data_IF_553609106832
#
_entry.id   IF_553609106832
#
_cell.length_a   1.000
_cell.length_b   1.000
_cell.length_c   1.000
_cell.angle_alpha   90.00
_cell.angle_beta   90.00
_cell.angle_gamma   90.00
#
_symmetry.space_group_name_H-M   'P 1'
#
loop_
_entity.id
_entity.type
_entity.pdbx_description
1 polymer ?
#
# COMPACT_ATOMS: atom_id res chain seq x y z
N UNK A 1 16.78 0.56 1.53
CA UNK A 1 15.97 -0.27 2.48
C UNK A 1 14.57 0.89 2.41
N UNK A 2 13.23 0.51 2.67
CA UNK A 2 11.91 1.34 2.64
C UNK A 2 12.02 2.23 3.95
N UNK A 3 11.14 3.48 3.71
CA UNK A 3 11.02 4.01 4.80
C UNK A 3 9.41 4.66 4.48
N UNK A 4 8.92 4.90 6.08
CA UNK A 4 7.50 4.73 6.55
C UNK A 4 7.36 6.27 6.22
N UNK A 5 6.69 7.26 5.74
CA UNK A 5 6.74 8.48 5.91
C UNK A 5 6.08 8.73 6.73
N UNK A 6 4.64 8.71 6.58
CA UNK A 6 3.74 8.65 7.74
C UNK A 6 2.28 7.25 7.56
N UNK A 7 1.84 6.99 8.58
CA UNK A 7 0.42 6.41 8.70
C UNK A 7 -0.46 7.33 9.29
N UNK A 8 -1.55 7.16 8.55
CA UNK A 8 -2.72 8.17 9.27
C UNK A 8 -4.01 7.39 9.50
N UNK A 9 -4.40 7.24 10.79
CA UNK A 9 -5.54 6.68 10.96
C UNK A 9 -6.58 7.52 11.92
N UNK A 10 -6.70 8.41 11.49
CA UNK A 10 -7.71 9.28 12.34
C UNK A 10 -8.17 9.98 11.11
N UNK A 11 -7.79 10.93 9.97
CA UNK A 11 -7.99 11.27 8.57
C UNK A 11 -7.92 10.90 7.59
N UNK A 12 -8.49 9.89 7.01
CA UNK A 12 -8.44 8.95 5.61
C UNK A 12 -6.88 7.72 6.07
N UNK A 13 -7.64 6.31 6.35
CA UNK A 13 -7.26 5.25 6.61
C UNK A 13 -6.23 5.13 5.70
N UNK A 14 -4.60 6.24 5.85
CA UNK A 14 -3.22 5.85 4.71
C UNK A 14 -2.36 5.96 5.00
N UNK A 15 -1.20 5.30 4.13
CA UNK A 15 0.17 5.43 4.41
C UNK A 15 0.63 6.42 3.14
N UNK A 16 1.91 6.60 3.71
CA UNK A 16 3.22 6.61 2.32
C UNK A 16 4.43 5.92 3.09
N UNK A 17 4.79 4.93 1.93
CA UNK A 17 5.60 4.34 1.81
C UNK A 17 7.34 4.77 0.86
N UNK A 18 8.43 5.06 1.36
CA UNK A 18 9.32 5.37 0.38
C UNK A 18 9.96 3.88 0.03
N UNK A 19 10.03 3.46 -1.01
CA UNK A 19 10.47 2.32 -1.56
C UNK A 19 12.11 2.15 -1.92
N UNK A 20 12.82 1.23 -2.18
CA UNK A 20 14.34 1.36 -1.87
C UNK A 20 14.77 1.95 -3.57
N UNK A 21 13.73 1.69 -4.54
CA UNK A 21 13.84 2.75 -5.59
C UNK A 21 13.70 4.17 -5.40
N UNK A 22 13.48 4.74 -3.85
CA UNK A 22 13.54 6.07 -3.75
C UNK A 22 11.88 6.78 -4.33
N UNK A 23 11.17 5.94 -5.20
CA UNK A 23 9.74 6.20 -5.22
C UNK A 23 8.69 6.23 -4.01
N UNK A 24 8.08 6.79 -3.93
CA UNK A 24 6.81 6.57 -3.05
C UNK A 24 5.85 5.86 -3.51
N UNK A 25 4.87 5.21 -2.29
CA UNK A 25 4.11 4.51 -2.63
C UNK A 25 2.83 5.23 -1.43
N UNK A 26 2.10 5.21 -1.86
CA UNK A 26 0.44 6.02 -1.05
C UNK A 26 -0.44 4.52 -1.17
N UNK A 27 -0.94 4.62 0.22
CA UNK A 27 -1.77 3.30 0.54
C UNK A 27 -3.25 4.12 0.97
N UNK A 28 -4.20 3.76 0.50
CA UNK A 28 -5.42 4.41 0.88
C UNK A 28 -6.63 3.22 0.82
N UNK A 29 -7.26 2.74 2.19
CA UNK A 29 -8.64 2.48 2.60
C UNK A 29 -9.30 2.97 2.79
N UNK A 30 -10.40 2.64 2.26
CA UNK A 30 -11.62 3.38 2.57
C UNK A 30 -13.15 2.65 2.06
N UNK A 31 -14.24 2.91 2.39
CA UNK A 31 -15.81 2.14 2.23
C UNK A 31 -15.68 1.72 0.93
N UNK A 32 -14.72 1.98 0.45
CA UNK A 32 -14.84 1.95 -1.07
C UNK A 32 -13.70 0.81 -1.75
N UNK A 33 -13.19 0.04 -0.86
CA UNK A 33 -12.00 -0.53 -0.93
C UNK A 33 -10.46 0.04 -0.87
N UNK A 34 -9.38 -0.31 -1.62
CA UNK A 34 -8.23 -0.11 -1.29
C UNK A 34 -7.65 0.27 -2.93
N UNK A 35 -7.08 1.80 -2.32
CA UNK A 35 -5.96 2.01 -3.70
C UNK A 35 -4.64 2.18 -3.78
N UNK A 36 -3.48 1.53 -4.54
CA UNK A 36 -2.20 2.02 -4.31
C UNK A 36 -1.56 2.72 -5.58
N UNK A 37 -1.03 3.54 -5.12
CA UNK A 37 -0.55 4.93 -6.03
C UNK A 37 0.84 5.11 -5.98
N UNK A 38 1.29 4.82 -6.97
CA UNK A 38 3.22 5.59 -6.88
C UNK A 38 3.17 6.73 -7.00
N UNK A 39 4.18 7.73 -6.59
CA UNK A 39 4.62 8.74 -6.97
C UNK A 39 6.34 8.88 -6.85
N UNK A 40 6.67 10.00 -7.76
CA UNK A 40 8.19 10.50 -7.59
C UNK A 40 8.26 11.30 -6.21
N UNK A 41 9.14 10.81 -5.36
CA UNK A 41 9.66 11.60 -4.00
C UNK A 41 10.56 12.54 -4.46
N UNK A 42 9.70 13.70 -5.42
CA UNK A 42 10.61 15.10 -5.46
C UNK A 42 10.06 16.18 -4.00
N UNK A 43 10.79 17.24 -4.18
CA UNK A 43 10.55 17.80 -3.35
C UNK A 43 9.54 19.18 -3.00
N UNK A 44 8.49 18.92 -4.47
CA UNK A 44 7.55 20.10 -4.73
C UNK A 44 6.44 18.71 -5.02
N UNK A 45 6.34 17.31 -4.90
CA UNK A 45 5.23 16.41 -5.11
C UNK A 45 4.51 15.73 -3.95
N UNK A 46 5.32 16.23 -2.59
CA UNK A 46 4.35 15.16 -1.33
C UNK A 46 3.06 14.97 -1.29
N UNK A 47 2.04 16.32 -1.81
CA UNK A 47 0.74 16.64 -1.84
C UNK A 47 0.23 16.71 -2.69
N UNK A 48 0.69 17.10 -4.11
CA UNK A 48 0.00 16.73 -5.34
C UNK A 48 0.44 15.61 -6.44
N UNK A 49 1.41 15.08 -6.06
CA UNK A 49 2.41 13.73 -6.43
C UNK A 49 1.22 12.36 -6.25
N UNK A 50 0.38 12.53 -5.12
CA UNK A 50 0.09 11.28 -4.63
C UNK A 50 -1.52 11.06 -5.54
N UNK A 51 -2.12 12.82 -5.82
CA UNK A 51 -2.92 12.26 -5.96
C UNK A 51 -3.52 11.91 -7.72
N UNK A 52 -2.06 12.05 -8.58
CA UNK A 52 -1.54 12.32 -9.63
C UNK A 52 -0.99 10.84 -9.94
N UNK A 53 -0.13 10.22 -9.01
CA UNK A 53 0.63 9.35 -9.65
C UNK A 53 -0.03 7.80 -10.16
N UNK A 54 0.21 7.07 -10.96
CA UNK A 54 0.02 5.96 -11.74
C UNK A 54 -0.61 5.02 -10.48
N UNK A 55 -1.43 4.45 -10.95
CA UNK A 55 -2.55 3.33 -10.40
C UNK A 55 -1.78 1.60 -10.15
N UNK A 56 -1.16 1.47 -9.10
CA UNK A 56 -0.75 0.17 -8.66
C UNK A 56 -1.52 -0.90 -8.57
N UNK A 57 -2.58 -0.80 -7.67
CA UNK A 57 -3.60 -1.57 -7.48
C UNK A 57 -4.97 -0.74 -7.02
N UNK A 58 -6.10 -1.10 -7.31
CA UNK A 58 -7.21 -0.79 -7.21
C UNK A 58 -8.64 -1.86 -6.61
N UNK A 59 -8.83 -2.35 -5.90
CA UNK A 59 -9.85 -2.97 -5.39
C UNK A 59 -10.97 -1.71 -4.89
N UNK A 60 -12.03 -1.98 -5.56
CA UNK A 60 -13.21 -1.51 -5.42
C UNK A 60 -14.60 -2.30 -4.35
N UNK A 61 -14.51 -3.61 -4.06
CA UNK A 61 -14.98 -4.32 -3.53
C UNK A 61 -14.29 -4.32 -1.75
N UNK A 62 -14.59 -4.25 -1.03
CA UNK A 62 -14.22 -3.81 0.46
C UNK A 62 -14.41 -5.35 1.08
N UNK A 63 -14.67 -6.58 0.32
CA UNK A 63 -15.07 -7.87 0.83
C UNK A 63 -13.88 -8.41 0.07
N UNK A 64 -13.67 -7.86 -1.07
CA UNK A 64 -12.46 -8.57 -1.82
C UNK A 64 -11.05 -7.85 -1.02
N UNK A 65 -11.25 -6.58 -0.84
CA UNK A 65 -9.87 -5.78 -0.21
C UNK A 65 -9.85 -6.84 1.24
N UNK A 66 -10.73 -7.00 1.66
CA UNK A 66 -10.37 -7.76 2.50
C UNK A 66 -10.11 -9.04 2.48
N UNK A 67 -10.46 -10.09 1.73
CA UNK A 67 -9.62 -11.43 1.57
C UNK A 67 -8.39 -11.16 0.90
N UNK A 68 -8.10 -10.18 0.53
CA UNK A 68 -6.93 -10.37 -0.14
C UNK A 68 -5.78 -9.42 1.31
N UNK A 69 -6.51 -8.30 1.76
CA UNK A 69 -5.31 -8.23 2.99
C UNK A 69 -5.07 -9.54 4.24
N UNK A 70 -6.15 -10.57 4.32
CA UNK A 70 -5.55 -11.41 5.12
C UNK A 70 -4.86 -12.39 4.01
N UNK A 71 -4.74 -12.59 2.75
CA UNK A 71 -4.11 -13.38 1.93
C UNK A 71 -2.54 -12.83 2.03
N UNK A 72 -2.42 -11.47 2.00
CA UNK A 72 -1.29 -10.79 2.47
C UNK A 72 -0.72 -11.36 3.84
N UNK A 73 -1.28 -10.95 4.96
CA UNK A 73 -1.11 -10.78 6.33
C UNK A 73 -0.41 -12.54 5.99
N UNK A 74 -1.14 -13.43 5.87
CA UNK A 74 -0.41 -15.30 5.70
C UNK A 74 0.57 -15.29 4.69
N UNK A 75 0.98 -14.26 3.96
CA UNK A 75 1.88 -14.46 2.86
C UNK A 75 3.06 -14.04 3.29
N UNK A 76 2.90 -12.83 3.81
CA UNK A 76 4.32 -11.47 4.17
C UNK A 76 4.51 -11.53 5.76
N UNK A 77 5.46 -11.49 6.06
CA UNK A 77 6.33 -11.47 7.94
C UNK A 77 5.82 -9.78 8.07
N UNK A 78 5.36 -9.56 9.31
CA UNK A 78 5.18 -8.82 9.85
C UNK A 78 6.13 -7.84 9.96
N UNK A 79 5.84 -6.40 9.69
CA UNK A 79 6.98 -5.47 9.78
C UNK A 79 6.58 -4.83 11.17
N UNK A 80 7.82 -4.66 12.18
CA UNK A 80 7.59 -3.86 13.53
C UNK A 80 7.35 -2.61 13.15
N UNK A 81 8.03 -1.74 11.62
CA UNK A 81 7.75 -0.02 11.34
C UNK A 81 6.22 -0.09 11.60
N UNK A 82 5.36 -0.80 10.91
CA UNK A 82 4.34 -0.57 10.30
C UNK A 82 3.37 -0.70 11.55
N UNK A 83 3.13 0.14 12.21
CA UNK A 83 1.78 0.22 13.67
C UNK A 83 0.63 0.61 13.47
N UNK A 84 -0.05 0.39 12.99
CA UNK A 84 -1.54 0.64 12.67
C UNK A 84 -2.41 -0.36 13.41
N UNK A 85 -3.90 0.06 13.74
CA UNK A 85 -4.76 -0.79 14.39
C UNK A 85 -5.91 -1.23 12.59
N UNK A 86 -5.81 -0.96 12.20
CA UNK A 86 -6.32 -0.82 10.74
C UNK A 86 -5.77 -2.25 9.78
N UNK A 87 -6.56 -3.15 9.35
CA UNK A 87 -5.81 -4.79 9.20
C UNK A 87 -5.74 -4.76 8.04
N UNK A 88 -6.17 -3.81 6.94
CA UNK A 88 -5.97 -3.60 5.67
C UNK A 88 -5.71 -2.76 5.36
N UNK A 89 -5.13 -1.56 6.11
CA UNK A 89 -4.20 -0.64 5.86
C UNK A 89 -3.16 -1.28 6.25
N UNK A 90 -2.63 -1.95 7.20
CA UNK A 90 -1.66 -2.73 7.88
C UNK A 90 -1.20 -4.42 6.82
N UNK A 91 -1.92 -4.94 6.22
CA UNK A 91 -2.10 -5.72 5.41
C UNK A 91 -1.15 -4.94 3.69
N UNK A 92 -1.75 -3.77 3.17
CA UNK A 92 -1.35 -3.02 1.95
C UNK A 92 0.16 -2.49 2.55
N UNK A 93 0.24 -2.13 3.82
CA UNK A 93 1.59 -1.43 4.16
C UNK A 93 3.11 -2.63 4.01
N UNK A 94 2.64 -3.73 4.74
CA UNK A 94 3.38 -5.16 4.97
C UNK A 94 3.76 -5.52 2.88
N UNK A 95 2.73 -5.90 2.70
CA UNK A 95 3.24 -5.58 1.36
C UNK A 95 3.65 -5.27 0.37
N UNK A 96 3.75 -3.69 0.53
CA UNK A 96 4.56 -2.30 -0.69
C UNK A 96 5.52 -2.30 0.71
N UNK A 97 5.90 -2.41 1.85
CA UNK A 97 7.02 -2.68 2.42
C UNK A 97 8.18 -3.43 1.62
N UNK A 98 7.52 -4.79 1.83
CA UNK A 98 8.55 -6.02 0.98
C UNK A 98 8.99 -6.03 -0.20
N UNK A 99 8.27 -4.69 -1.09
CA UNK A 99 8.75 -3.93 -2.37
C UNK A 99 10.07 -3.60 -2.21
N UNK A 100 11.17 -3.78 -3.31
CA UNK A 100 12.09 -2.38 -3.51
C UNK A 100 11.47 -1.37 -5.03
N UNK A 101 10.35 -1.85 -5.40
CA UNK A 101 9.93 -0.82 -6.79
C UNK A 101 8.73 -1.11 -6.81
N UNK A 102 8.09 -0.02 -7.75
CA UNK A 102 6.76 0.65 -7.52
C UNK A 102 5.60 -1.03 -8.78
N UNK A 103 7.31 -1.58 -9.77
CA UNK A 103 6.78 -1.99 -10.59
C UNK A 103 6.36 -3.59 -9.75
N UNK A 104 7.08 -3.99 -8.64
CA UNK A 104 7.31 -5.26 -7.80
C UNK A 104 6.15 -4.86 -7.46
N UNK A 105 5.68 -3.73 -6.15
CA UNK A 105 4.31 -3.65 -5.72
C UNK A 105 3.25 -4.24 -6.54
N UNK A 106 2.91 -3.51 -7.75
CA UNK A 106 2.04 -3.88 -8.50
C UNK A 106 2.17 -5.09 -9.15
N UNK A 107 3.28 -5.90 -9.49
CA UNK A 107 3.28 -7.40 -9.37
C UNK A 107 2.63 -7.82 -8.47
N UNK A 108 3.07 -7.89 -7.43
CA UNK A 108 2.84 -8.57 -6.22
C UNK A 108 1.53 -8.65 -5.71
N UNK A 109 0.58 -7.09 -5.57
CA UNK A 109 -0.76 -6.86 -5.26
C UNK A 109 -1.85 -7.22 -6.57
N UNK A 110 -1.56 -7.49 -7.64
CA UNK A 110 -2.19 -8.00 -8.68
C UNK A 110 -2.02 -9.53 -8.88
N UNK A 111 -1.25 -10.39 -7.74
CA UNK A 111 -0.65 -11.91 -7.87
C UNK A 111 -1.98 -12.74 -7.81
N UNK A 112 -2.46 -13.42 -8.81
CA UNK A 112 -3.29 -14.30 -9.09
C UNK A 112 -3.85 -15.07 -7.53
N UNK A 113 -2.86 -15.22 -6.48
CA UNK A 113 -2.10 -15.99 -5.60
C UNK A 113 -2.93 -15.34 -4.43
N UNK A 114 -2.73 -14.12 -4.43
CA UNK A 114 -3.40 -13.44 -3.89
C UNK A 114 -4.58 -12.88 -4.10
N UNK A 115 -5.33 -13.16 -5.06
CA UNK A 115 -6.69 -12.10 -5.81
C UNK A 115 -7.96 -13.70 -5.67
N UNK A 116 -7.57 -15.09 -5.70
CA UNK A 116 -8.43 -15.68 -5.52
C UNK A 116 -7.83 -16.76 -4.03
N UNK A 117 -7.73 -15.78 -3.22
CA UNK A 117 -7.30 -16.26 -1.90
C UNK A 117 -8.87 -16.11 -0.86
#
# INVERSE_FOLDING_TARGET
MPRLLYINERFGHDATIILESGDACWISVGKKGVLVRTHKHSFWGGLLGSLLGPKLYQERDVYQALSVAQAILATFRPVPQIRCRDVMLKAFCTAVWHCPSPARVKAVLNDPALLTA
#
